data_IF_389823777621
#
_entry.id   IF_389823777621
#
_cell.length_a   1.000
_cell.length_b   1.000
_cell.length_c   1.000
_cell.angle_alpha   90.00
_cell.angle_beta   90.00
_cell.angle_gamma   90.00
#
_symmetry.space_group_name_H-M   'P 1'
#
loop_
_entity.id
_entity.type
_entity.pdbx_description
1 polymer ?
#
# COMPACT_ATOMS: atom_id res chain seq x y z
N UNK A 1 5.80 7.19 7.41
CA UNK A 1 4.69 6.54 7.28
C UNK A 1 4.67 5.75 8.41
N UNK A 2 3.87 6.18 9.78
CA UNK A 2 4.20 5.35 11.01
C UNK A 2 2.52 4.79 11.33
N UNK A 3 1.75 4.58 10.12
CA UNK A 3 0.53 3.79 10.96
C UNK A 3 0.82 2.50 11.57
N UNK A 4 1.94 1.87 11.70
CA UNK A 4 2.58 0.68 12.38
C UNK A 4 2.77 0.87 13.96
N UNK A 5 2.81 2.16 14.65
CA UNK A 5 3.80 1.81 16.12
C UNK A 5 2.70 1.54 17.21
N UNK A 6 1.87 2.70 16.91
CA UNK A 6 0.54 2.85 18.81
C UNK A 6 -0.88 2.39 18.08
N UNK A 7 -0.82 2.05 17.06
CA UNK A 7 -2.48 1.47 16.75
C UNK A 7 -2.05 -0.09 16.43
N UNK A 8 -1.38 -0.41 15.65
CA UNK A 8 -1.09 -2.38 15.73
C UNK A 8 -0.69 -2.86 17.12
N UNK A 9 0.02 -2.14 18.09
CA UNK A 9 0.26 -2.78 19.14
C UNK A 9 -0.75 -2.16 20.44
N UNK A 10 -1.42 -1.24 19.93
CA UNK A 10 -2.97 -1.00 21.13
C UNK A 10 -4.19 -2.43 20.26
N UNK A 11 -4.07 -2.60 19.09
CA UNK A 11 -5.11 -3.16 18.50
C UNK A 11 -4.54 -4.80 18.79
N UNK A 12 -2.87 -5.38 18.84
CA UNK A 12 -2.51 -6.24 19.02
C UNK A 12 -2.96 -6.81 21.15
N UNK A 13 -2.91 -5.90 21.80
CA UNK A 13 -2.94 -6.21 23.24
C UNK A 13 -4.60 -6.07 23.13
N UNK A 14 -5.48 -5.29 22.57
CA UNK A 14 -6.79 -5.43 22.96
C UNK A 14 -7.54 -6.80 22.01
N UNK A 15 -6.60 -7.44 21.03
CA UNK A 15 -6.98 -8.88 20.42
C UNK A 15 -6.66 -9.78 21.08
N UNK A 16 -5.35 -9.82 21.50
CA UNK A 16 -4.64 -10.52 22.53
C UNK A 16 -5.14 -10.90 23.93
N UNK A 17 -6.07 -9.63 24.77
CA UNK A 17 -6.67 -9.61 25.87
C UNK A 17 -7.94 -10.08 25.87
N UNK A 18 -8.55 -10.13 24.72
CA UNK A 18 -9.84 -10.78 24.17
C UNK A 18 -9.91 -12.19 24.02
N UNK A 19 -8.72 -12.66 23.46
CA UNK A 19 -7.74 -13.92 23.07
C UNK A 19 -7.31 -14.89 24.60
N UNK A 20 -6.94 -14.46 24.99
CA UNK A 20 -7.00 -14.99 26.78
C UNK A 20 -7.58 -16.44 26.74
N UNK A 21 -8.63 -16.62 27.14
CA UNK A 21 -9.50 -17.65 27.11
C UNK A 21 -9.37 -18.46 26.23
N UNK A 22 -9.29 -17.82 24.54
CA UNK A 22 -9.60 -19.21 23.24
C UNK A 22 -7.69 -19.99 23.55
N UNK A 23 -6.80 -18.74 23.86
CA UNK A 23 -4.99 -19.40 23.78
C UNK A 23 -4.88 -20.81 24.56
N UNK A 24 -5.52 -20.73 25.25
CA UNK A 24 -5.26 -21.50 26.90
C UNK A 24 -6.28 -23.18 26.38
N UNK A 25 -7.13 -23.08 25.48
CA UNK A 25 -7.81 -24.27 24.92
C UNK A 25 -7.16 -25.00 23.26
N UNK A 26 -6.34 -23.80 23.29
CA UNK A 26 -5.66 -24.37 21.80
C UNK A 26 -4.44 -25.07 21.41
N UNK A 27 -3.71 -24.86 22.65
CA UNK A 27 -2.32 -25.23 22.37
C UNK A 27 -2.29 -26.53 23.31
N UNK A 28 -3.37 -27.78 23.21
CA UNK A 28 -2.37 -29.22 23.20
C UNK A 28 -1.86 -29.28 22.60
N UNK A 29 -0.75 -30.11 23.23
CA UNK A 29 0.40 -30.71 22.11
C UNK A 29 0.29 -31.71 21.40
N UNK A 30 0.35 -31.61 20.16
CA UNK A 30 0.48 -32.55 19.33
C UNK A 30 1.82 -33.74 19.64
N UNK A 31 1.72 -34.46 21.05
CA UNK A 31 2.28 -34.99 21.41
C UNK A 31 1.60 -36.56 22.24
N UNK A 32 1.52 -38.11 20.97
CA UNK A 32 2.04 -39.42 21.43
C UNK A 32 1.60 -40.16 20.22
N UNK A 33 3.00 -41.00 19.50
CA UNK A 33 2.77 -41.72 18.71
C UNK A 33 1.94 -43.44 19.93
N UNK A 34 1.10 -43.72 18.73
CA UNK A 34 0.56 -45.62 18.58
C UNK A 34 0.21 -45.69 20.11
N UNK A 35 -0.78 -47.14 19.94
CA UNK A 35 -1.06 -47.83 20.45
C UNK A 35 -2.25 -47.69 22.32
N UNK A 36 -3.60 -48.36 21.96
CA UNK A 36 -4.56 -48.82 22.46
C UNK A 36 -4.11 -49.89 23.62
N UNK A 37 -4.31 -50.11 24.69
CA UNK A 37 -6.24 -49.62 25.50
C UNK A 37 -6.49 -49.47 26.82
N UNK A 38 -7.31 -48.78 26.44
CA UNK A 38 -8.71 -48.84 27.93
C UNK A 38 -7.97 -48.40 29.45
N UNK A 39 -8.35 -47.38 29.83
CA UNK A 39 -8.62 -46.55 30.87
C UNK A 39 -9.55 -45.61 31.60
N UNK A 40 -10.02 -45.52 32.36
CA UNK A 40 -11.09 -44.49 33.08
C UNK A 40 -11.28 -43.25 32.27
N UNK A 41 -12.29 -42.22 32.79
CA UNK A 41 -12.46 -41.12 32.20
C UNK A 41 -11.63 -40.14 33.49
N UNK A 42 -10.24 -39.64 33.40
CA UNK A 42 -9.72 -38.59 33.95
C UNK A 42 -10.10 -37.34 34.24
N UNK A 43 -10.56 -36.88 35.17
CA UNK A 43 -11.25 -35.50 35.05
C UNK A 43 -10.03 -34.43 34.13
N UNK A 44 -10.40 -33.37 33.28
CA UNK A 44 -9.90 -32.50 32.54
C UNK A 44 -9.74 -31.56 33.38
N UNK A 45 -7.73 -31.95 33.79
CA UNK A 45 -7.01 -30.49 34.72
C UNK A 45 -6.60 -29.88 33.69
N UNK A 46 -7.34 -28.28 33.19
CA UNK A 46 -6.97 -27.51 32.98
C UNK A 46 -5.67 -26.98 32.86
N UNK A 47 -4.66 -26.81 32.13
CA UNK A 47 -3.44 -26.55 32.28
C UNK A 47 -2.93 -25.22 33.14
N UNK A 48 -2.65 -25.43 34.49
CA UNK A 48 -2.30 -23.80 35.26
C UNK A 48 -1.22 -23.75 34.81
N UNK A 49 -1.40 -22.45 33.67
CA UNK A 49 -0.07 -22.01 33.61
C UNK A 49 0.46 -20.24 34.65
N UNK A 50 1.39 -20.73 34.74
CA UNK A 50 2.17 -19.30 35.47
C UNK A 50 2.10 -18.33 34.85
N UNK A 51 1.49 -16.84 35.15
CA UNK A 51 1.77 -15.88 34.88
C UNK A 51 3.22 -15.40 33.88
N UNK A 52 3.79 -15.78 34.36
CA UNK A 52 4.97 -15.31 33.49
C UNK A 52 5.33 -16.88 31.84
N UNK A 53 4.85 -17.74 32.16
CA UNK A 53 4.70 -18.52 30.93
C UNK A 53 3.54 -17.87 30.17
N UNK A 54 2.31 -17.47 30.86
CA UNK A 54 1.42 -16.41 29.70
C UNK A 54 2.05 -15.93 29.07
N UNK A 55 2.98 -15.02 30.30
CA UNK A 55 3.64 -13.44 29.54
C UNK A 55 4.65 -14.00 27.91
N UNK A 56 5.09 -14.92 28.69
CA UNK A 56 6.23 -15.75 27.71
C UNK A 56 5.43 -16.31 25.63
N UNK A 57 4.82 -16.80 26.01
CA UNK A 57 3.37 -17.63 25.15
C UNK A 57 2.90 -16.44 24.34
N UNK A 58 2.75 -14.99 24.92
CA UNK A 58 1.93 -13.97 24.04
C UNK A 58 3.05 -13.14 23.69
N UNK A 59 3.74 -12.79 24.59
CA UNK A 59 5.64 -12.07 23.59
C UNK A 59 5.73 -13.04 21.93
N UNK A 60 5.92 -14.30 22.31
CA UNK A 60 6.47 -15.20 20.98
C UNK A 60 5.18 -15.17 20.33
N UNK A 61 3.97 -14.80 20.21
CA UNK A 61 2.51 -14.34 19.58
C UNK A 61 2.67 -13.75 19.16
N UNK A 62 2.89 -12.75 19.91
CA UNK A 62 3.09 -11.21 19.36
C UNK A 62 4.11 -10.95 17.95
N UNK A 63 5.63 -11.65 18.29
CA UNK A 63 6.43 -11.59 17.76
C UNK A 63 6.01 -12.15 16.19
N UNK A 64 5.48 -13.29 16.34
CA UNK A 64 4.95 -13.92 14.94
C UNK A 64 4.06 -12.93 14.45
N UNK A 65 3.14 -12.45 15.23
CA UNK A 65 1.89 -11.56 13.98
C UNK A 65 2.77 -10.38 13.45
N UNK A 66 3.56 -9.54 14.38
CA UNK A 66 4.53 -8.70 13.68
C UNK A 66 5.08 -9.26 12.63
N UNK A 67 6.12 -10.76 12.16
CA UNK A 67 6.71 -11.14 11.35
C UNK A 67 6.04 -11.30 10.28
N UNK A 68 4.42 -12.14 10.53
CA UNK A 68 3.63 -12.34 9.24
C UNK A 68 2.96 -10.68 8.61
N UNK A 69 2.85 -9.54 9.55
CA UNK A 69 2.40 -8.40 9.35
C UNK A 69 3.42 -7.98 8.53
N UNK A 70 4.55 -7.86 8.87
CA UNK A 70 5.88 -7.82 7.88
C UNK A 70 5.95 -8.01 6.45
N UNK A 71 5.89 -9.51 6.35
CA UNK A 71 5.92 -9.80 5.18
C UNK A 71 4.57 -9.47 3.62
N UNK A 72 3.34 -8.46 4.60
CA UNK A 72 2.41 -8.73 4.05
C UNK A 72 2.30 -7.05 3.61
N UNK A 73 2.25 -6.23 5.04
CA UNK A 73 1.85 -4.88 5.01
C UNK A 73 3.35 -4.11 4.82
N UNK A 74 4.55 -4.57 5.24
CA UNK A 74 6.01 -3.78 4.86
C UNK A 74 6.40 -4.09 3.65
N UNK A 75 5.21 -4.95 2.65
CA UNK A 75 5.72 -5.15 1.32
C UNK A 75 4.76 -4.33 0.65
N UNK A 76 3.35 -3.75 1.07
CA UNK A 76 2.73 -2.82 0.25
C UNK A 76 3.42 -1.56 0.86
N UNK A 77 3.96 -1.09 2.29
CA UNK A 77 4.32 0.68 2.43
C UNK A 77 5.86 0.65 1.73
N UNK A 78 6.55 -0.20 1.60
CA UNK A 78 7.50 -0.02 0.55
C UNK A 78 7.38 0.16 -0.97
N UNK A 79 6.07 -1.04 -1.31
CA UNK A 79 5.81 -0.23 -2.78
C UNK A 79 4.87 1.06 -2.60
N UNK A 80 3.96 1.31 -1.88
CA UNK A 80 3.32 3.20 -1.89
C UNK A 80 4.55 3.98 -2.04
N UNK A 81 5.21 3.70 -0.76
CA UNK A 81 6.53 4.63 -0.81
C UNK A 81 7.45 4.94 -2.23
N UNK A 82 7.16 3.74 -2.66
CA UNK A 82 7.95 4.44 -4.45
C UNK A 82 7.11 4.74 -5.49
N UNK A 83 5.88 4.32 -5.18
CA UNK A 83 4.67 4.99 -6.14
C UNK A 83 4.53 6.25 -5.82
N UNK A 84 4.59 6.49 -4.31
CA UNK A 84 4.79 7.71 -4.13
C UNK A 84 5.63 9.04 -4.51
N UNK A 85 6.69 8.33 -4.37
CA UNK A 85 8.05 9.06 -5.15
C UNK A 85 8.92 9.23 -6.89
N UNK A 86 7.48 8.18 -7.66
CA UNK A 86 7.78 8.15 -8.65
C UNK A 86 6.47 9.41 -9.14
N UNK A 87 5.45 9.09 -8.18
CA UNK A 87 4.17 10.77 -8.37
C UNK A 87 5.00 11.76 -8.48
N UNK A 88 5.60 12.36 -6.93
CA UNK A 88 6.31 13.48 -7.09
C UNK A 88 7.23 13.80 -8.13
N UNK A 89 7.83 12.65 -8.52
CA UNK A 89 9.07 12.84 -9.49
C UNK A 89 8.36 13.58 -10.78
N UNK A 90 7.28 12.80 -11.03
CA UNK A 90 6.16 13.19 -12.45
C UNK A 90 5.60 14.81 -12.02
N UNK A 91 5.25 14.95 -10.90
CA UNK A 91 4.62 16.34 -10.62
C UNK A 91 5.86 17.31 -10.97
N UNK A 92 7.12 17.39 -11.15
CA UNK A 92 8.20 18.46 -11.24
C UNK A 92 7.33 19.65 -12.15
N UNK A 93 7.35 20.88 -11.94
CA UNK A 93 6.97 21.56 -13.17
C UNK A 93 8.33 21.33 -14.50
N UNK A 94 8.94 20.74 -13.98
CA UNK A 94 9.48 20.67 -15.58
C UNK A 94 9.59 19.28 -16.53
N UNK A 95 8.11 18.21 -15.79
CA UNK A 95 7.52 17.35 -16.30
C UNK A 95 6.76 17.64 -16.82
N UNK A 96 5.78 18.66 -17.02
CA UNK A 96 4.71 19.66 -17.33
C UNK A 96 5.05 20.82 -18.34
N UNK A 97 6.09 21.36 -18.55
CA UNK A 97 6.38 22.00 -19.46
C UNK A 97 7.47 21.47 -21.10
N UNK A 98 6.55 21.83 -22.10
CA UNK A 98 7.33 21.25 -23.01
C UNK A 98 8.87 21.62 -23.82
N UNK A 99 9.04 22.90 -22.98
CA UNK A 99 10.49 23.50 -23.28
C UNK A 99 11.43 22.54 -22.44
N UNK A 100 11.08 21.98 -21.42
CA UNK A 100 12.60 21.23 -20.87
C UNK A 100 12.69 19.87 -21.76
N UNK A 101 11.65 19.73 -22.60
CA UNK A 101 12.36 18.38 -23.71
C UNK A 101 13.47 18.99 -24.88
N UNK A 102 14.10 18.43 -24.51
CA UNK A 102 15.54 18.74 -25.95
C UNK A 102 15.27 18.02 -27.33
N UNK A 103 14.63 16.86 -27.40
CA UNK A 103 14.28 16.32 -28.41
C UNK A 103 13.34 15.47 -28.21
N UNK A 104 12.62 15.07 -29.37
CA UNK A 104 11.50 13.86 -29.25
C UNK A 104 11.89 12.68 -28.88
N UNK A 105 12.98 12.34 -29.03
CA UNK A 105 13.02 10.93 -28.35
C UNK A 105 13.24 11.20 -26.51
N UNK A 106 13.51 12.51 -26.18
CA UNK A 106 12.75 12.49 -24.46
C UNK A 106 11.94 12.17 -24.18
N UNK A 107 11.02 12.46 -25.62
CA UNK A 107 9.10 11.79 -25.02
C UNK A 107 9.20 10.28 -24.38
N UNK A 108 9.81 9.83 -25.50
CA UNK A 108 9.71 8.36 -25.18
C UNK A 108 10.54 7.19 -23.88
N UNK A 109 11.62 8.39 -23.94
CA UNK A 109 12.11 8.26 -22.33
C UNK A 109 10.85 8.26 -21.34
N UNK A 110 10.47 9.70 -21.19
CA UNK A 110 9.44 10.09 -20.28
C UNK A 110 8.30 8.70 -20.51
N UNK A 111 7.55 8.16 -21.51
CA UNK A 111 6.77 7.45 -21.63
C UNK A 111 6.88 6.31 -21.09
N UNK A 112 8.69 5.67 -20.61
CA UNK A 112 8.81 4.68 -20.18
C UNK A 112 8.73 4.95 -18.91
N UNK A 113 9.04 6.38 -18.17
CA UNK A 113 8.64 6.37 -17.02
C UNK A 113 7.31 6.81 -16.28
N UNK A 114 6.80 7.13 -16.75
CA UNK A 114 5.08 7.21 -17.02
C UNK A 114 4.61 5.58 -16.75
N UNK A 115 5.14 4.99 -17.90
CA UNK A 115 4.73 3.47 -17.77
C UNK A 115 5.19 2.43 -16.83
N UNK A 116 6.08 2.89 -15.74
CA UNK A 116 6.74 2.37 -14.75
C UNK A 116 5.61 2.69 -13.36
N UNK A 117 5.70 4.12 -13.57
CA UNK A 117 4.69 4.28 -12.19
C UNK A 117 3.43 3.30 -12.47
N UNK A 118 2.73 3.38 -14.14
CA UNK A 118 1.53 2.64 -13.84
C UNK A 118 1.67 1.13 -13.42
N UNK A 119 2.98 0.34 -14.07
CA UNK A 119 3.36 -1.31 -13.63
C UNK A 119 3.22 -1.39 -11.75
N UNK A 120 4.16 -0.21 -11.40
CA UNK A 120 3.83 -0.28 -9.83
C UNK A 120 2.64 0.09 -9.00
N UNK A 121 2.09 1.17 -9.59
CA UNK A 121 0.61 1.13 -9.11
C UNK A 121 -0.14 0.31 -9.01
N UNK A 122 -0.50 -0.11 -10.41
CA UNK A 122 -1.11 -1.65 -10.63
C UNK A 122 -0.60 -3.04 -9.85
N UNK A 123 0.50 -2.65 -9.24
CA UNK A 123 1.26 -3.96 -8.37
C UNK A 123 1.30 -3.24 -6.96
N UNK A 124 1.14 -2.36 -6.89
CA UNK A 124 0.49 -2.33 -5.44
C UNK A 124 -0.57 -2.26 -5.15
N UNK A 125 -2.00 -1.84 -6.37
CA UNK A 125 -3.39 -2.33 -6.54
C UNK A 125 -3.79 -4.05 -5.91
N UNK A 126 -2.46 -4.87 -7.05
CA UNK A 126 -2.89 -6.26 -6.71
C UNK A 126 -2.48 -6.47 -4.94
N UNK A 127 -1.61 -6.04 -4.50
CA UNK A 127 -1.41 -6.03 -3.61
C UNK A 127 -2.23 -5.53 -1.95
N UNK A 128 -2.96 -4.53 -2.42
CA UNK A 128 -4.15 -4.42 -1.64
C UNK A 128 -5.58 -5.59 -1.86
N UNK A 129 -5.52 -5.57 -2.97
CA UNK A 129 -6.50 -6.70 -3.16
C UNK A 129 -6.05 -8.00 -2.60
N UNK A 130 -5.11 -8.06 -2.58
CA UNK A 130 -4.52 -9.69 -2.06
C UNK A 130 -4.23 -10.08 -0.72
N UNK A 131 -4.19 -8.50 0.12
CA UNK A 131 -3.90 -8.33 1.10
C UNK A 131 -4.44 -9.27 2.56
N UNK A 132 -6.32 -9.80 2.03
CA UNK A 132 -6.40 -10.22 2.91
C UNK A 132 -6.26 -11.98 2.82
N UNK A 133 -5.88 -12.45 1.45
CA UNK A 133 -5.65 -13.87 1.40
C UNK A 133 -4.12 -14.14 1.53
N UNK A 134 -2.97 -12.83 1.38
CA UNK A 134 -1.92 -13.18 2.00
C UNK A 134 -1.78 -12.49 3.49
N UNK A 135 -2.24 -12.06 4.46
CA UNK A 135 -2.34 -12.22 5.47
C UNK A 135 -2.41 -13.34 5.99
N UNK A 136 -3.53 -13.70 5.62
CA UNK A 136 -4.58 -15.18 6.17
C UNK A 136 -3.16 -16.46 6.24
N UNK A 137 -2.40 -15.95 5.37
CA UNK A 137 -1.64 -17.52 4.32
C UNK A 137 -0.34 -16.93 5.34
N UNK A 138 -0.24 -15.44 5.25
CA UNK A 138 1.47 -15.06 5.92
C UNK A 138 0.91 -15.83 8.02
N UNK A 139 0.03 -16.00 8.07
CA UNK A 139 -0.54 -15.59 10.32
C UNK A 139 -0.16 -17.44 10.27
N UNK A 140 -0.91 -18.29 9.30
CA UNK A 140 -1.16 -19.63 9.25
C UNK A 140 0.63 -20.24 9.21
N UNK A 141 1.48 -19.46 8.12
CA UNK A 141 2.57 -19.85 8.24
C UNK A 141 3.45 -19.77 9.57
N UNK A 142 3.25 -19.00 10.34
CA UNK A 142 3.45 -18.69 11.95
C UNK A 142 3.45 -19.37 12.50
N UNK A 143 2.31 -20.80 11.99
CA UNK A 143 2.19 -21.70 13.15
C UNK A 143 1.16 -21.19 13.99
N UNK A 144 0.78 -19.99 14.02
CA UNK A 144 -0.74 -19.31 14.34
C UNK A 144 -1.87 -19.82 14.36
N UNK A 145 -2.13 -20.09 15.62
CA UNK A 145 -3.71 -20.92 15.16
C UNK A 145 -4.73 -20.75 14.47
N UNK A 146 -5.34 -21.16 13.33
CA UNK A 146 -6.56 -20.50 12.57
C UNK A 146 -7.68 -20.05 12.98
N UNK A 147 -7.74 -20.14 13.79
CA UNK A 147 -9.32 -19.38 14.87
C UNK A 147 -8.55 -17.93 15.05
N UNK A 148 -7.35 -18.38 16.06
CA UNK A 148 -7.04 -16.72 15.94
C UNK A 148 -5.96 -16.09 15.00
N UNK A 149 -5.36 -16.54 13.91
CA UNK A 149 -5.42 -16.15 13.13
C UNK A 149 -6.54 -15.18 12.03
N UNK A 150 -7.61 -15.90 11.84
CA UNK A 150 -8.31 -15.09 10.88
C UNK A 150 -9.39 -13.75 12.34
N UNK A 151 -8.99 -14.38 13.73
CA UNK A 151 -9.25 -12.69 14.21
C UNK A 151 -8.03 -11.94 13.93
N UNK A 152 -7.17 -12.36 14.30
CA UNK A 152 -6.01 -11.27 13.55
C UNK A 152 -6.03 -10.32 12.75
N UNK A 153 -6.27 -11.29 11.36
CA UNK A 153 -6.77 -11.08 10.32
C UNK A 153 -7.67 -9.64 9.85
N UNK A 154 -8.81 -10.40 10.43
CA UNK A 154 -9.85 -9.53 10.23
C UNK A 154 -9.74 -7.70 11.21
N UNK A 155 -8.81 -8.07 12.51
CA UNK A 155 -9.20 -6.31 12.79
C UNK A 155 -7.90 -5.72 12.41
N UNK A 156 -6.65 -6.50 12.05
CA UNK A 156 -5.77 -5.58 11.08
C UNK A 156 -6.48 -5.18 10.09
N UNK A 157 -7.48 -5.84 8.81
CA UNK A 157 -7.77 -5.26 7.73
C UNK A 157 -8.30 -4.43 8.07
N UNK A 158 -9.52 -4.54 9.06
CA UNK A 158 -10.57 -3.21 9.62
C UNK A 158 -10.06 -1.93 9.80
N UNK A 159 -8.62 -1.98 9.94
CA UNK A 159 -7.95 -0.72 10.53
C UNK A 159 -7.39 0.06 9.27
N UNK A 160 -7.33 -0.75 8.30
CA UNK A 160 -6.87 0.06 6.69
C UNK A 160 -8.35 0.98 6.29
N UNK A 161 -7.82 2.28 6.02
CA UNK A 161 -8.43 3.19 5.54
C UNK A 161 -9.06 3.06 4.08
N UNK A 162 -9.79 1.66 3.63
CA UNK A 162 -9.79 1.49 2.68
C UNK A 162 -10.70 2.29 1.41
N UNK A 163 -11.32 3.58 1.60
CA UNK A 163 -11.82 4.59 0.81
C UNK A 163 -10.87 5.51 0.95
N UNK A 164 -10.07 5.85 1.34
CA UNK A 164 -8.71 6.60 1.35
C UNK A 164 -7.76 5.98 0.08
N UNK A 165 -7.62 4.73 0.55
CA UNK A 165 -6.54 3.74 -0.25
C UNK A 165 -7.20 3.70 -1.89
N UNK A 166 -8.37 3.29 -1.98
CA UNK A 166 -9.34 2.87 -3.08
C UNK A 166 -9.35 4.25 -3.75
N UNK A 167 -9.69 5.34 -3.54
CA UNK A 167 -9.87 7.08 -4.12
C UNK A 167 -8.16 7.25 -4.65
N UNK A 168 -7.30 6.93 -3.86
CA UNK A 168 -5.99 7.29 -3.99
C UNK A 168 -5.69 6.58 -5.43
N UNK A 169 -5.77 5.35 -5.34
CA UNK A 169 -5.66 4.28 -6.27
C UNK A 169 -6.30 5.14 -7.79
N UNK A 170 -7.52 5.47 -7.42
CA UNK A 170 -8.35 5.88 -8.81
C UNK A 170 -7.47 6.93 -9.24
N UNK A 171 -7.37 7.73 -8.73
CA UNK A 171 -6.93 8.83 -8.82
C UNK A 171 -5.30 8.82 -9.33
N UNK A 172 -4.40 8.14 -8.73
CA UNK A 172 -3.41 7.89 -9.38
C UNK A 172 -3.37 7.19 -10.87
N UNK A 173 -4.14 6.42 -11.40
CA UNK A 173 -4.68 6.12 -12.64
C UNK A 173 -4.72 7.31 -13.41
N UNK A 174 -5.87 7.85 -13.00
CA UNK A 174 -5.96 9.13 -13.80
C UNK A 174 -5.02 10.32 -14.20
N UNK A 175 -3.92 10.49 -13.20
CA UNK A 175 -3.39 11.27 -13.26
C UNK A 175 -2.08 10.62 -14.20
N UNK A 176 -1.94 9.42 -13.88
CA UNK A 176 -1.12 8.55 -15.35
C UNK A 176 -1.42 8.74 -16.42
N UNK A 177 -2.77 8.57 -16.53
CA UNK A 177 -3.43 8.56 -18.04
C UNK A 177 -3.36 9.85 -18.55
N UNK A 178 -3.63 11.16 -17.69
CA UNK A 178 -3.23 12.62 -17.64
C UNK A 178 -2.08 12.40 -18.28
N UNK A 179 -1.14 12.08 -17.54
CA UNK A 179 0.52 12.42 -18.34
C UNK A 179 0.58 11.31 -19.60
N UNK A 180 0.10 10.32 -20.07
CA UNK A 180 0.60 10.12 -21.13
C UNK A 180 -0.31 10.58 -22.35
N UNK A 181 -1.73 10.74 -22.46
CA UNK A 181 -2.14 12.28 -22.60
C UNK A 181 -1.27 13.33 -23.11
N UNK A 182 -0.37 14.24 -22.54
CA UNK A 182 0.12 15.21 -22.53
C UNK A 182 1.10 14.73 -23.16
N UNK A 183 1.94 13.54 -22.82
CA UNK A 183 2.87 12.90 -24.12
C UNK A 183 2.65 12.93 -25.47
N UNK A 184 1.61 12.73 -25.44
CA UNK A 184 1.13 12.37 -27.20
C UNK A 184 0.61 13.84 -27.62
N UNK A 185 0.51 14.50 -26.81
CA UNK A 185 0.42 16.09 -27.28
C UNK A 185 1.34 16.44 -27.71
N UNK A 186 2.48 16.26 -26.94
CA UNK A 186 3.78 16.70 -27.23
C UNK A 186 4.63 16.12 -28.56
N UNK A 187 4.19 14.77 -28.44
CA UNK A 187 4.90 14.13 -29.82
C UNK A 187 4.12 14.26 -31.07
N UNK A 188 2.93 14.51 -30.94
CA UNK A 188 2.19 15.49 -32.13
C UNK A 188 2.14 16.73 -32.45
N UNK A 189 2.56 17.47 -31.58
CA UNK A 189 2.39 19.09 -32.17
C UNK A 189 3.60 19.82 -31.97
N UNK A 190 5.08 18.70 -31.84
CA UNK A 190 5.95 18.84 -31.65
C UNK A 190 6.70 20.17 -32.37
N UNK A 191 7.36 21.00 -32.07
CA UNK A 191 8.16 21.85 -32.68
C UNK A 191 6.33 23.27 -33.19
N UNK A 192 5.80 23.15 -32.51
CA UNK A 192 4.56 24.49 -32.58
C UNK A 192 4.35 25.61 -31.43
N UNK A 193 5.57 24.87 -30.40
CA UNK A 193 5.59 25.84 -29.18
C UNK A 193 6.91 26.54 -29.24
N UNK A 194 6.98 27.62 -28.63
CA UNK A 194 8.79 28.35 -28.17
C UNK A 194 8.46 28.61 -26.71
N UNK A 195 9.35 29.03 -26.21
CA UNK A 195 9.78 29.62 -24.63
C UNK A 195 9.22 30.94 -24.81
N UNK A 196 8.36 31.56 -24.05
CA UNK A 196 8.15 33.36 -24.53
C UNK A 196 9.41 33.26 -23.83
N UNK A 197 9.31 35.38 -23.88
CA UNK A 197 9.88 35.91 -24.09
C UNK A 197 10.30 36.33 -22.65
N UNK A 198 10.40 36.10 -21.87
CA UNK A 198 11.19 36.31 -20.37
C UNK A 198 11.52 35.05 -19.88
N UNK A 199 12.60 34.79 -18.97
CA UNK A 199 13.21 33.87 -17.97
C UNK A 199 11.94 33.35 -17.00
N UNK A 200 10.99 32.16 -16.99
CA UNK A 200 10.45 32.31 -16.28
C UNK A 200 8.85 32.08 -17.01
N UNK A 201 8.80 32.01 -18.49
CA UNK A 201 7.39 32.37 -18.69
C UNK A 201 7.05 31.13 -19.57
N UNK A 202 5.03 30.80 -19.89
CA UNK A 202 5.22 29.23 -20.33
C UNK A 202 5.26 29.86 -21.61
N UNK A 203 5.09 28.17 -22.09
CA UNK A 203 5.71 28.01 -23.39
C UNK A 203 4.30 29.10 -24.37
N UNK A 204 5.31 29.13 -25.27
CA UNK A 204 4.15 29.76 -26.10
C UNK A 204 3.73 29.28 -27.43
N UNK A 205 2.33 28.85 -27.77
CA UNK A 205 1.95 27.85 -28.42
C UNK A 205 1.79 28.70 -30.28
N UNK A 206 1.93 28.43 -31.12
CA UNK A 206 1.58 29.20 -32.64
C UNK A 206 -0.13 29.49 -32.76
N UNK A 207 -0.34 27.78 -32.71
CA UNK A 207 -1.98 27.80 -32.06
C UNK A 207 -2.78 28.18 -31.20
N UNK A 208 -3.53 29.16 -30.52
CA UNK A 208 -4.44 29.40 -29.54
C UNK A 208 -5.15 28.02 -29.17
N UNK A 209 -5.60 27.33 -30.24
CA UNK A 209 -6.24 26.08 -29.76
C UNK A 209 -5.47 24.76 -29.51
N UNK A 210 -4.48 24.75 -29.62
CA UNK A 210 -3.00 23.91 -29.25
C UNK A 210 -2.69 24.36 -27.41
N UNK A 211 -2.73 25.31 -27.57
CA UNK A 211 -2.34 26.50 -26.57
C UNK A 211 -3.33 25.93 -25.80
N UNK A 212 -4.60 26.17 -25.50
CA UNK A 212 -5.75 25.72 -24.67
C UNK A 212 -5.70 24.16 -24.68
N UNK A 213 -5.33 23.56 -25.15
CA UNK A 213 -5.83 21.78 -24.67
C UNK A 213 -4.51 22.20 -24.35
N UNK A 214 -3.45 22.27 -24.39
CA UNK A 214 -1.96 22.52 -22.81
C UNK A 214 -2.60 22.70 -21.88
N UNK A 215 -3.00 23.94 -21.69
CA UNK A 215 -3.21 24.43 -20.28
C UNK A 215 -4.52 23.37 -19.57
N UNK A 216 -5.61 22.73 -21.03
CA UNK A 216 -7.21 22.45 -19.92
C UNK A 216 -5.62 20.98 -18.89
N UNK A 217 -4.71 20.02 -19.91
CA UNK A 217 -4.18 19.01 -19.95
C UNK A 217 -3.11 19.36 -18.69
N UNK A 218 -2.77 20.19 -18.42
CA UNK A 218 -1.45 20.77 -17.40
C UNK A 218 -2.67 21.10 -15.96
N UNK A 219 -3.85 21.66 -16.07
CA UNK A 219 -4.99 22.26 -14.95
C UNK A 219 -5.35 20.45 -14.40
N UNK A 220 -5.55 20.03 -15.54
CA UNK A 220 -6.48 18.49 -14.95
C UNK A 220 -5.02 17.84 -14.36
N UNK A 221 -3.46 17.48 -14.80
CA UNK A 221 -2.70 17.10 -13.97
C UNK A 221 -2.50 17.16 -13.09
N UNK A 222 -2.35 18.89 -12.71
CA UNK A 222 -2.27 19.62 -11.31
C UNK A 222 -3.06 19.33 -10.34
N UNK A 223 -4.41 19.20 -10.81
CA UNK A 223 -5.72 19.20 -9.70
C UNK A 223 -5.73 17.81 -9.23
N UNK A 224 -5.38 16.65 -10.03
CA UNK A 224 -5.56 15.23 -9.63
C UNK A 224 -4.68 15.39 -8.84
N UNK A 225 -3.35 15.96 -9.14
CA UNK A 225 -1.80 15.71 -8.76
C UNK A 225 -2.38 16.56 -6.75
N UNK A 226 -3.04 17.34 -6.57
CA UNK A 226 -3.42 18.28 -5.62
C UNK A 226 -4.53 16.77 -4.69
N UNK A 227 -5.25 16.40 -5.63
CA UNK A 227 -5.84 15.45 -4.59
C UNK A 227 -5.35 14.23 -4.39
N UNK A 228 -4.82 13.58 -4.84
CA UNK A 228 -3.51 12.50 -4.17
C UNK A 228 -2.82 12.98 -3.24
N UNK A 229 -2.32 13.94 -3.25
CA UNK A 229 -1.36 14.83 -1.87
C UNK A 229 -2.57 14.76 -1.05
N UNK A 230 -3.50 15.70 -1.18
CA UNK A 230 -4.54 15.12 0.14
C UNK A 230 -5.23 13.72 0.52
N UNK A 231 -5.31 12.66 -0.70
CA UNK A 231 -5.27 11.70 0.09
C UNK A 231 -4.09 10.68 0.30
N UNK A 232 -2.71 11.39 0.40
CA UNK A 232 -1.71 10.63 1.37
C UNK A 232 -1.62 11.49 2.79
N UNK A 233 -1.68 12.83 2.96
CA UNK A 233 -1.87 12.99 3.94
C UNK A 233 -3.00 12.84 4.87
N UNK A 234 -4.34 12.42 4.24
CA UNK A 234 -4.67 11.40 5.17
C UNK A 234 -4.83 10.14 5.06
N UNK A 235 -3.92 9.38 5.21
CA UNK A 235 -3.48 8.54 5.24
C UNK A 235 -2.40 8.44 6.64
N UNK A 236 -2.11 9.64 6.91
CA UNK A 236 -0.81 9.69 7.74
C UNK A 236 -1.28 10.55 8.96
N UNK A 237 -2.39 11.27 8.98
CA UNK A 237 -3.62 11.14 10.47
C UNK A 237 -4.34 10.05 11.01
#
# INVERSE_FOLDING_TARGET
MTLRSTQLSRLLRYVLLALLPVAVQAQTPLLSPMKSPAAKPMPTVAPQFTEQQLQGMLAKLQDRIEHATDAVIGRIEKTEADVHLRFTYLRKPARLDPNSYTSKDDITSWRTSVQQTRDMENTLDKYYADADVDLGTALIQQQINPAIADQIRTELLKSFPWPTIKKKSELMKQFIDAHEELLAFYDKNWGTWRRGAEPGSSSVFDNPSVGATFQTLKEKISTIGQQIDDQYAALTQ
#
